data_IF_022857965018
#
_entry.id   IF_022857965018
#
_cell.length_a   1.000
_cell.length_b   1.000
_cell.length_c   1.000
_cell.angle_alpha   90.00
_cell.angle_beta   90.00
_cell.angle_gamma   90.00
#
_symmetry.space_group_name_H-M   'P 1'
#
loop_
_entity.id
_entity.type
_entity.pdbx_description
1 polymer ?
#
# COMPACT_ATOMS: atom_id res chain seq x y z
N UNK A 1 -15.18 -37.52 -66.59
CA UNK A 1 -15.90 -38.57 -65.79
C UNK A 1 -15.68 -38.18 -64.26
N UNK A 2 -16.62 -37.52 -63.27
CA UNK A 2 -16.95 -38.27 -62.08
C UNK A 2 -16.40 -38.33 -61.29
N UNK A 3 -16.76 -37.62 -59.79
CA UNK A 3 -16.58 -37.87 -58.39
C UNK A 3 -14.94 -37.60 -57.56
N UNK A 4 -15.31 -36.28 -57.10
CA UNK A 4 -15.54 -36.51 -55.13
C UNK A 4 -14.08 -37.12 -55.15
N UNK A 5 -13.22 -36.49 -53.88
CA UNK A 5 -14.17 -36.23 -52.58
C UNK A 5 -12.77 -35.01 -51.71
N UNK A 6 -14.05 -34.10 -51.41
CA UNK A 6 -13.12 -33.66 -49.36
C UNK A 6 -12.17 -33.79 -49.25
N UNK A 7 -11.55 -32.63 -48.34
CA UNK A 7 -12.19 -31.99 -46.94
C UNK A 7 -11.10 -30.75 -47.08
N UNK A 8 -11.50 -29.82 -46.51
CA UNK A 8 -12.76 -28.92 -45.62
C UNK A 8 -12.27 -27.49 -46.69
N UNK A 9 -13.36 -26.86 -46.39
CA UNK A 9 -14.28 -25.84 -45.85
C UNK A 9 -13.61 -25.03 -44.30
N UNK A 10 -13.18 -23.82 -44.58
CA UNK A 10 -14.12 -22.50 -44.83
C UNK A 10 -13.61 -21.64 -45.26
N UNK A 11 -13.61 -21.22 -46.43
CA UNK A 11 -13.24 -19.49 -46.68
C UNK A 11 -14.45 -18.49 -46.17
N UNK A 12 -13.89 -17.36 -46.30
CA UNK A 12 -14.79 -16.36 -46.28
C UNK A 12 -16.34 -15.62 -45.63
N UNK A 13 -15.60 -14.22 -45.45
CA UNK A 13 -16.74 -13.75 -45.05
C UNK A 13 -16.94 -12.14 -44.24
N UNK A 14 -15.85 -11.19 -45.40
CA UNK A 14 -15.75 -10.13 -45.77
C UNK A 14 -16.79 -9.33 -45.31
N UNK A 15 -16.67 -8.13 -44.14
CA UNK A 15 -17.36 -7.14 -43.81
C UNK A 15 -16.38 -6.79 -42.84
N UNK A 16 -15.04 -5.35 -43.58
CA UNK A 16 -15.54 -4.09 -43.96
C UNK A 16 -14.63 -3.27 -42.95
N UNK A 17 -13.72 -3.35 -43.30
CA UNK A 17 -13.03 -1.31 -42.79
C UNK A 17 -11.74 -1.21 -42.88
N UNK A 18 -11.50 -0.57 -44.21
CA UNK A 18 -10.02 0.03 -44.84
C UNK A 18 -9.67 0.99 -43.29
N UNK A 19 -9.31 0.78 -42.33
CA UNK A 19 -8.54 2.07 -41.34
C UNK A 19 -7.81 3.01 -42.61
N UNK A 20 -8.09 3.92 -42.32
CA UNK A 20 -7.65 4.61 -43.41
C UNK A 20 -6.20 5.11 -42.46
N UNK A 21 -4.95 4.76 -43.03
CA UNK A 21 -3.73 4.91 -42.60
C UNK A 21 -3.69 6.84 -42.48
N UNK A 22 -3.99 7.04 -41.01
CA UNK A 22 -3.74 8.71 -40.45
C UNK A 22 -2.73 8.71 -40.06
N UNK A 23 -1.44 9.22 -40.54
CA UNK A 23 -0.52 10.13 -39.73
C UNK A 23 -0.54 10.55 -38.46
N UNK A 24 -0.34 9.46 -37.31
CA UNK A 24 -0.76 9.74 -36.11
C UNK A 24 0.99 9.93 -34.96
N UNK A 25 1.51 10.93 -35.92
CA UNK A 25 2.22 11.15 -35.33
C UNK A 25 2.45 12.32 -34.16
N UNK A 26 1.33 12.81 -33.47
CA UNK A 26 0.99 14.08 -32.43
C UNK A 26 -0.24 13.36 -31.61
N UNK A 27 0.04 13.20 -30.08
CA UNK A 27 -0.80 12.48 -29.44
C UNK A 27 -0.82 10.77 -29.39
N UNK A 28 0.68 10.24 -29.24
CA UNK A 28 1.05 9.02 -28.52
C UNK A 28 0.21 9.19 -26.75
N UNK A 29 -0.69 9.76 -26.23
CA UNK A 29 -1.65 9.26 -25.33
C UNK A 29 -0.88 7.85 -24.60
N UNK A 30 -0.48 7.39 -24.59
CA UNK A 30 0.46 6.17 -24.33
C UNK A 30 -0.53 5.72 -23.27
N UNK A 31 -1.76 4.63 -23.88
CA UNK A 31 -2.50 3.85 -23.29
C UNK A 31 -2.80 3.59 -21.94
N UNK A 32 -3.12 3.87 -21.19
CA UNK A 32 -3.43 2.89 -19.38
C UNK A 32 -2.04 2.03 -19.13
N UNK A 33 -0.59 2.70 -19.07
CA UNK A 33 0.04 0.84 -18.63
C UNK A 33 0.17 1.35 -17.38
N UNK A 34 -0.82 0.23 -17.07
CA UNK A 34 -1.33 -0.21 -15.09
C UNK A 34 -0.05 -0.06 -14.59
N UNK A 35 0.48 0.81 -13.15
CA UNK A 35 1.93 1.31 -12.85
C UNK A 35 2.16 0.11 -12.35
N UNK A 36 3.25 -0.42 -12.19
CA UNK A 36 3.77 -1.33 -11.67
C UNK A 36 3.60 -1.29 -9.89
N UNK A 37 2.93 -2.28 -9.41
CA UNK A 37 2.65 -1.91 -7.97
C UNK A 37 4.03 -2.74 -7.14
N UNK A 38 4.37 -2.15 -6.44
CA UNK A 38 5.58 -2.16 -5.52
C UNK A 38 4.67 -3.29 -4.17
N UNK A 39 5.74 -4.35 -3.75
CA UNK A 39 5.42 -5.00 -2.21
C UNK A 39 6.41 -4.37 -1.26
N UNK A 40 5.65 -3.99 -0.06
CA UNK A 40 6.43 -3.45 1.14
C UNK A 40 5.38 -5.11 2.25
N UNK A 41 6.37 -5.53 2.71
CA UNK A 41 6.31 -6.61 3.66
C UNK A 41 6.70 -5.58 5.12
N UNK A 42 5.32 -5.54 6.09
CA UNK A 42 5.14 -5.13 7.15
C UNK A 42 4.95 -6.10 8.39
N UNK A 43 5.52 -5.83 9.52
CA UNK A 43 4.59 -6.45 11.03
C UNK A 43 3.97 -5.37 11.78
N UNK A 44 2.48 -5.87 12.32
CA UNK A 44 2.15 -5.07 12.82
C UNK A 44 1.04 -6.15 13.94
N UNK A 45 1.56 -5.13 15.30
CA UNK A 45 1.40 -6.07 16.45
C UNK A 45 -0.05 -5.59 16.58
N UNK A 46 -1.05 -6.20 17.01
CA UNK A 46 -2.49 -5.61 17.43
C UNK A 46 -3.16 -6.31 18.90
N UNK A 47 -3.20 -6.06 20.26
CA UNK A 47 -3.37 -6.13 21.05
C UNK A 47 -4.94 -5.96 21.82
N UNK A 48 -4.90 -7.06 22.59
CA UNK A 48 -6.56 -7.43 23.49
C UNK A 48 -5.78 -7.03 24.90
N UNK A 49 -6.38 -6.05 25.82
CA UNK A 49 -6.23 -6.12 26.82
C UNK A 49 -6.89 -7.28 27.75
N UNK A 50 -6.87 -8.37 28.47
CA UNK A 50 -7.79 -8.89 29.06
C UNK A 50 -7.30 -8.59 30.46
N UNK A 51 -6.70 -7.84 31.02
CA UNK A 51 -7.03 -7.26 32.19
C UNK A 51 -8.17 -6.33 31.96
N UNK A 52 -8.77 -5.98 31.15
CA UNK A 52 -9.86 -5.49 31.17
C UNK A 52 -10.87 -6.39 31.77
N UNK A 53 -11.19 -7.50 31.62
CA UNK A 53 -12.34 -8.42 31.86
C UNK A 53 -12.42 -8.58 32.89
N UNK A 54 -13.99 -8.86 33.15
CA UNK A 54 -14.56 -9.02 34.99
C UNK A 54 -14.56 -10.61 34.52
N UNK A 55 -13.47 -11.68 35.69
CA UNK A 55 -13.43 -12.94 35.50
C UNK A 55 -14.26 -12.93 36.93
N UNK A 56 -14.69 -12.26 37.86
CA UNK A 56 -14.72 -12.63 39.13
C UNK A 56 -16.07 -13.45 39.40
N UNK A 57 -17.27 -13.03 38.62
CA UNK A 57 -18.72 -13.37 38.91
C UNK A 57 -19.08 -14.42 37.37
N UNK A 58 -18.24 -15.05 36.98
CA UNK A 58 -18.52 -15.81 35.94
C UNK A 58 -19.75 -16.87 35.79
N UNK A 59 -20.95 -16.81 35.00
CA UNK A 59 -21.93 -17.67 35.19
C UNK A 59 -20.95 -18.93 34.30
N UNK A 60 -20.90 -20.11 34.93
CA UNK A 60 -20.71 -21.10 34.09
C UNK A 60 -21.94 -22.31 33.62
N UNK A 61 -22.07 -22.26 32.32
CA UNK A 61 -23.02 -23.38 32.28
C UNK A 61 -22.57 -24.47 31.32
N UNK A 62 -23.20 -25.87 31.97
CA UNK A 62 -22.82 -27.17 31.28
C UNK A 62 -23.35 -27.11 29.97
N UNK A 63 -21.70 -28.12 29.05
CA UNK A 63 -22.34 -28.05 27.41
C UNK A 63 -21.60 -29.18 27.59
N UNK A 64 -22.11 -30.47 27.64
CA UNK A 64 -21.98 -31.67 27.64
C UNK A 64 -20.92 -32.19 28.80
N UNK A 65 -19.36 -32.94 28.40
CA UNK A 65 -18.72 -32.90 29.64
C UNK A 65 -17.68 -31.50 30.23
N UNK A 66 -18.25 -30.56 29.66
CA UNK A 66 -17.32 -29.45 30.11
C UNK A 66 -18.07 -28.36 30.39
N UNK A 67 -17.58 -27.53 31.27
CA UNK A 67 -18.46 -26.80 31.87
C UNK A 67 -18.03 -24.48 31.04
N UNK A 68 -18.78 -24.11 30.63
CA UNK A 68 -18.72 -23.02 29.57
C UNK A 68 -18.72 -21.56 30.12
N UNK A 69 -18.30 -20.60 30.27
CA UNK A 69 -18.74 -19.59 30.35
C UNK A 69 -18.43 -18.36 29.16
N UNK A 70 -19.11 -17.60 28.70
CA UNK A 70 -18.51 -15.93 27.94
C UNK A 70 -18.45 -14.77 28.27
N UNK A 71 -17.05 -14.22 28.20
CA UNK A 71 -16.94 -13.10 28.18
C UNK A 71 -17.34 -12.01 27.06
N UNK A 72 -18.20 -10.97 27.56
CA UNK A 72 -17.54 -9.65 26.34
C UNK A 72 -17.45 -8.64 27.13
N UNK A 73 -16.77 -7.47 26.47
CA UNK A 73 -16.07 -6.30 26.97
C UNK A 73 -16.49 -5.08 26.11
N UNK A 74 -17.23 -4.35 26.33
CA UNK A 74 -17.29 -2.84 25.51
C UNK A 74 -16.21 -2.08 25.25
N UNK A 75 -15.31 -1.99 26.37
CA UNK A 75 -14.02 -1.11 26.32
C UNK A 75 -13.06 -2.26 25.72
N UNK A 76 -13.20 -3.57 25.58
CA UNK A 76 -11.97 -3.85 24.42
C UNK A 76 -12.20 -4.03 23.21
N UNK A 77 -13.50 -4.17 22.80
CA UNK A 77 -14.37 -3.56 21.41
C UNK A 77 -13.85 -2.57 20.89
N UNK A 78 -14.49 -1.27 21.78
CA UNK A 78 -13.87 0.06 21.24
C UNK A 78 -12.50 0.09 21.17
N UNK A 79 -11.96 -0.10 22.03
CA UNK A 79 -10.48 -0.14 21.57
C UNK A 79 -9.54 -0.86 20.64
N UNK A 80 -10.20 -2.09 20.51
CA UNK A 80 -9.64 -2.50 19.25
C UNK A 80 -10.41 -2.05 17.51
N UNK A 81 -11.65 -1.30 17.66
CA UNK A 81 -11.88 -0.91 16.24
C UNK A 81 -10.96 0.62 16.25
N UNK A 82 -11.09 1.62 17.71
CA UNK A 82 -11.28 3.20 17.77
C UNK A 82 -8.97 3.01 17.21
N UNK A 83 -8.45 1.77 18.32
CA UNK A 83 -6.75 2.03 18.77
C UNK A 83 -6.11 0.73 17.29
N UNK A 84 -6.64 -0.04 17.55
CA UNK A 84 -5.84 -1.24 16.94
C UNK A 84 -6.00 -1.46 15.36
N UNK A 85 -7.40 -1.32 14.89
CA UNK A 85 -7.52 -1.48 13.25
C UNK A 85 -7.15 -0.26 13.03
N UNK A 86 -7.53 1.31 14.07
CA UNK A 86 -6.54 2.34 13.17
C UNK A 86 -5.03 2.50 13.11
N UNK A 87 -4.48 1.93 13.77
CA UNK A 87 -3.22 1.55 13.15
C UNK A 87 -2.68 0.86 11.86
N UNK A 88 -3.85 -0.18 11.25
CA UNK A 88 -3.35 -0.41 10.31
C UNK A 88 -3.93 -0.08 9.24
N UNK A 89 -4.77 0.94 9.22
CA UNK A 89 -5.38 2.20 8.50
C UNK A 89 -4.39 3.13 8.57
N UNK A 90 -3.67 3.90 9.23
CA UNK A 90 -2.36 4.55 9.89
C UNK A 90 -1.29 3.93 8.77
N UNK A 91 -0.89 2.77 8.77
CA UNK A 91 0.13 2.01 7.89
C UNK A 91 -0.15 2.05 6.64
N UNK A 92 -1.49 1.76 6.11
CA UNK A 92 -1.76 1.89 4.97
C UNK A 92 -1.45 3.32 4.24
N UNK A 93 -2.20 4.28 4.95
CA UNK A 93 -2.00 5.53 4.56
C UNK A 93 -0.89 6.22 4.52
N UNK A 94 -0.02 5.78 4.67
CA UNK A 94 2.23 6.36 4.68
C UNK A 94 1.77 5.54 3.08
N UNK A 95 1.52 5.05 2.73
CA UNK A 95 1.79 3.94 1.52
C UNK A 95 0.83 4.71 -0.03
N UNK A 96 -0.56 5.44 0.28
CA UNK A 96 -1.37 5.74 -0.19
C UNK A 96 -2.18 5.04 -0.93
N UNK A 97 -2.15 4.00 -0.01
CA UNK A 97 -3.12 2.46 -0.57
C UNK A 97 -4.29 2.05 0.04
N UNK A 98 -4.73 1.19 -0.18
CA UNK A 98 -5.81 0.10 0.53
C UNK A 98 -5.94 -1.07 0.07
N UNK A 99 -4.39 -1.98 -0.89
CA UNK A 99 -4.34 -3.12 -1.23
C UNK A 99 -3.50 -3.46 -0.78
N UNK A 100 -3.49 -4.09 0.27
CA UNK A 100 -2.55 -5.69 1.41
C UNK A 100 -3.16 -6.46 1.46
N UNK A 101 -2.53 -7.60 2.12
CA UNK A 101 -2.86 -8.85 2.55
C UNK A 101 -2.06 -9.04 3.92
N UNK A 102 -3.27 -9.81 4.36
CA UNK A 102 -2.72 -10.54 5.84
C UNK A 102 -1.90 -11.78 5.45
N UNK A 103 -0.63 -12.18 5.39
CA UNK A 103 0.04 -13.27 5.18
C UNK A 103 -0.30 -14.29 6.24
N UNK A 104 -0.47 -13.58 7.50
CA UNK A 104 -0.70 -14.66 8.89
C UNK A 104 -0.57 -13.69 9.60
N UNK A 105 -1.41 -14.18 11.15
CA UNK A 105 -1.78 -13.92 12.16
C UNK A 105 -0.75 -14.81 13.57
N UNK A 106 0.17 -14.29 13.97
CA UNK A 106 0.77 -15.39 15.02
C UNK A 106 0.02 -14.37 16.54
N UNK A 107 -0.69 -15.45 17.15
CA UNK A 107 -1.19 -15.23 18.42
C UNK A 107 0.39 -15.66 20.01
N UNK A 108 0.48 -14.67 19.96
CA UNK A 108 1.45 -14.55 21.23
C UNK A 108 0.64 -14.16 22.76
N UNK A 109 0.19 -15.21 23.18
CA UNK A 109 -0.29 -14.86 25.11
C UNK A 109 0.73 -16.29 26.02
N UNK A 110 1.17 -15.22 26.88
CA UNK A 110 1.66 -15.96 28.29
C UNK A 110 2.97 -17.25 27.43
N UNK A 111 3.72 -16.44 26.86
CA UNK A 111 5.16 -17.16 26.70
C UNK A 111 4.34 -18.44 25.61
N UNK A 112 3.51 -18.32 25.27
CA UNK A 112 2.72 -19.33 24.05
C UNK A 112 2.52 -18.81 22.84
N UNK A 113 3.09 -19.16 21.36
CA UNK A 113 2.97 -18.46 19.98
C UNK A 113 2.42 -19.77 19.15
N UNK A 114 1.42 -18.98 18.51
CA UNK A 114 0.88 -20.20 17.54
C UNK A 114 0.36 -19.27 16.34
N UNK A 115 0.29 -19.87 15.32
CA UNK A 115 -0.30 -18.95 14.06
C UNK A 115 -1.71 -19.42 13.76
N UNK A 116 -2.87 -18.25 13.69
CA UNK A 116 -3.76 -18.63 12.86
C UNK A 116 -4.11 -19.13 11.94
N UNK A 117 -5.05 -20.49 11.62
CA UNK A 117 -5.11 -21.26 10.98
C UNK A 117 -5.85 -20.25 9.57
N UNK A 118 -5.19 -20.56 8.19
CA UNK A 118 -5.62 -20.14 6.91
C UNK A 118 -7.17 -19.59 7.04
N UNK A 119 -8.15 -20.31 7.13
CA UNK A 119 -9.72 -19.75 6.79
C UNK A 119 -9.54 -18.89 7.91
N UNK A 120 -9.66 -18.61 9.10
CA UNK A 120 -9.55 -17.27 9.99
C UNK A 120 -9.15 -15.91 9.77
N UNK A 121 -7.04 -16.05 8.85
CA UNK A 121 -6.36 -15.48 8.56
C UNK A 121 -7.67 -14.71 6.77
N UNK A 122 -8.00 -15.95 6.20
CA UNK A 122 -8.76 -15.47 5.15
C UNK A 122 -10.26 -14.65 5.52
N UNK A 123 -10.59 -14.88 6.32
CA UNK A 123 -12.23 -14.33 6.96
C UNK A 123 -11.27 -12.65 7.53
N UNK A 124 -9.91 -12.67 7.87
CA UNK A 124 -9.78 -11.12 8.55
C UNK A 124 -9.29 -10.04 7.35
N UNK A 125 -8.71 -11.10 6.58
CA UNK A 125 -8.57 -10.37 4.90
C UNK A 125 -9.81 -9.82 4.65
N UNK A 126 -11.00 -11.03 4.14
CA UNK A 126 -12.06 -10.32 3.43
C UNK A 126 -12.21 -9.11 4.33
N UNK A 127 -12.64 -8.88 5.34
CA UNK A 127 -13.34 -7.95 6.68
C UNK A 127 -12.39 -6.59 6.14
N UNK A 128 -10.73 -6.77 6.90
CA UNK A 128 -10.71 -5.42 6.84
C UNK A 128 -9.97 -4.95 5.31
N UNK A 129 -10.08 -5.59 4.30
CA UNK A 129 -9.91 -5.25 2.68
C UNK A 129 -11.13 -4.21 2.43
N UNK A 130 -12.40 -4.99 2.78
CA UNK A 130 -13.70 -4.81 2.60
C UNK A 130 -13.89 -3.01 3.05
N UNK A 131 -13.40 -2.89 4.07
CA UNK A 131 -13.62 -1.70 5.28
C UNK A 131 -13.20 -0.84 4.32
N UNK A 132 -11.88 -0.43 3.11
CA UNK A 132 -11.03 0.34 2.32
C UNK A 132 -11.07 1.46 3.28
N UNK A 133 -10.38 1.13 4.45
CA UNK A 133 -9.73 2.15 5.74
C UNK A 133 -10.75 2.86 6.54
N UNK A 134 -12.51 2.83 6.65
CA UNK A 134 -12.87 3.60 6.93
C UNK A 134 -13.66 2.39 8.48
N UNK A 135 -13.47 3.53 9.38
CA UNK A 135 -13.92 3.06 10.73
C UNK A 135 -15.08 2.93 11.14
N UNK A 136 -15.84 4.14 10.15
CA UNK A 136 -17.51 3.81 10.50
C UNK A 136 -18.16 3.07 9.76
N UNK A 137 -17.64 2.06 8.40
CA UNK A 137 -17.92 0.99 8.07
C UNK A 137 -18.34 -0.06 8.94
N UNK A 138 -17.69 0.19 10.25
CA UNK A 138 -17.97 -1.10 11.09
C UNK A 138 -19.19 -0.88 11.67
N UNK A 139 -20.58 -1.40 11.84
CA UNK A 139 -21.70 -1.05 12.48
C UNK A 139 -21.54 -1.59 13.88
N UNK A 140 -21.36 -2.91 13.88
CA UNK A 140 -20.83 -3.66 15.34
C UNK A 140 -19.55 -4.55 15.31
N UNK A 141 -19.09 -4.68 16.50
CA UNK A 141 -17.73 -5.13 16.65
C UNK A 141 -17.91 -6.26 17.91
N UNK A 142 -17.59 -7.15 18.13
CA UNK A 142 -18.05 -7.70 19.46
C UNK A 142 -16.56 -8.74 19.58
N UNK A 143 -16.04 -9.04 20.59
CA UNK A 143 -15.16 -9.67 20.96
C UNK A 143 -15.47 -11.07 22.22
N UNK A 144 -15.77 -12.55 21.70
CA UNK A 144 -16.31 -13.15 22.41
C UNK A 144 -15.35 -14.19 23.04
N UNK A 145 -15.16 -13.75 24.08
CA UNK A 145 -13.70 -14.84 25.23
C UNK A 145 -14.32 -15.64 25.85
N UNK A 146 -14.23 -17.03 25.12
CA UNK A 146 -14.69 -18.29 25.61
C UNK A 146 -14.11 -18.89 26.61
N UNK A 147 -14.38 -19.35 27.83
CA UNK A 147 -13.27 -19.68 28.99
C UNK A 147 -14.37 -21.12 29.31
N UNK A 148 -13.51 -22.23 28.73
CA UNK A 148 -13.88 -23.39 29.44
C UNK A 148 -13.03 -24.23 30.46
N UNK A 149 -13.97 -24.78 31.59
CA UNK A 149 -13.63 -25.04 33.24
C UNK A 149 -13.79 -26.66 32.81
N UNK A 150 -13.17 -27.06 33.39
CA UNK A 150 -12.32 -28.65 32.50
C UNK A 150 -12.17 -29.24 34.78
N UNK A 151 -13.13 -29.93 35.43
CA UNK A 151 -12.15 -30.56 36.71
C UNK A 151 -11.69 -31.93 36.32
N UNK A 152 -9.95 -32.13 37.03
CA UNK A 152 -9.74 -33.14 36.62
C UNK A 152 -9.01 -33.87 37.90
N UNK A 153 -9.27 -35.23 38.64
CA UNK A 153 -8.94 -35.75 39.68
C UNK A 153 -7.28 -35.54 40.19
N UNK A 154 -6.80 -35.34 38.80
CA UNK A 154 -5.04 -35.36 39.22
C UNK A 154 -4.56 -33.71 39.08
N UNK A 155 -5.14 -32.80 38.33
CA UNK A 155 -4.46 -31.26 37.88
C UNK A 155 -5.29 -31.09 38.34
N UNK A 156 -6.69 -30.99 39.22
CA UNK A 156 -7.44 -29.50 39.81
C UNK A 156 -8.43 -29.26 38.55
N UNK A 157 -9.02 -28.39 38.63
CA UNK A 157 -9.92 -27.08 37.84
C UNK A 157 -8.46 -26.48 36.73
N UNK A 158 -8.86 -26.94 35.49
CA UNK A 158 -8.23 -25.94 35.24
C UNK A 158 -9.59 -24.92 33.54
N UNK A 159 -8.66 -24.01 33.06
CA UNK A 159 -9.34 -23.35 32.35
C UNK A 159 -8.43 -23.07 31.26
N UNK A 160 -9.08 -23.12 29.73
CA UNK A 160 -8.64 -22.93 28.33
C UNK A 160 -9.10 -21.90 27.62
N UNK A 161 -8.72 -21.22 27.09
CA UNK A 161 -9.46 -19.79 26.54
C UNK A 161 -9.76 -20.41 24.94
N UNK A 162 -10.63 -19.37 24.17
CA UNK A 162 -10.91 -19.26 22.70
C UNK A 162 -11.00 -17.58 22.94
N UNK A 163 -10.50 -16.95 21.97
CA UNK A 163 -11.08 -15.76 21.60
C UNK A 163 -11.70 -15.40 20.05
N UNK A 164 -13.14 -15.32 20.04
CA UNK A 164 -13.51 -14.86 18.51
C UNK A 164 -14.21 -13.50 18.80
N UNK A 165 -14.01 -13.35 17.34
CA UNK A 165 -14.45 -11.92 16.58
C UNK A 165 -15.87 -11.84 16.06
N UNK A 166 -16.81 -11.64 16.16
CA UNK A 166 -18.32 -11.19 15.25
C UNK A 166 -17.98 -9.79 14.90
N UNK A 167 -17.92 -9.18 13.53
CA UNK A 167 -18.00 -8.27 12.89
C UNK A 167 -19.02 -7.93 11.79
N UNK A 168 -19.87 -6.73 11.79
CA UNK A 168 -20.90 -6.41 11.22
C UNK A 168 -20.37 -5.44 10.48
N UNK A 169 -20.58 -5.30 9.01
CA UNK A 169 -19.75 -4.03 8.37
C UNK A 169 -20.43 -3.74 7.11
N UNK A 170 -20.62 -2.67 6.14
CA UNK A 170 -21.09 -1.63 5.61
C UNK A 170 -19.41 -2.00 4.27
N UNK A 171 -20.52 -3.32 3.56
CA UNK A 171 -19.03 -2.99 1.79
C UNK A 171 -19.68 -2.46 0.86
N UNK A 172 -18.78 -1.33 0.49
CA UNK A 172 -19.61 -0.93 -0.92
C UNK A 172 -20.04 -1.11 -2.27
N UNK A 173 -20.44 -2.45 -2.00
CA UNK A 173 -21.24 -3.33 -3.60
C UNK A 173 -22.55 -3.83 -2.93
N UNK A 174 -21.95 -4.53 -1.59
CA UNK A 174 -23.18 -5.07 -1.26
C UNK A 174 -24.05 -5.49 0.27
N UNK A 175 -23.96 -3.85 0.23
CA UNK A 175 -24.92 -3.62 1.61
C UNK A 175 -24.38 -3.98 2.89
N UNK A 176 -24.63 -4.22 4.10
CA UNK A 176 -24.14 -4.78 4.95
C UNK A 176 -23.96 -6.55 4.91
N UNK A 177 -23.07 -6.65 5.66
CA UNK A 177 -22.79 -7.80 5.82
C UNK A 177 -21.81 -8.57 7.12
N UNK A 178 -21.95 -9.42 7.51
CA UNK A 178 -21.25 -10.12 8.96
C UNK A 178 -20.72 -11.52 8.86
N UNK A 179 -19.94 -11.37 9.67
CA UNK A 179 -19.07 -12.24 9.38
C UNK A 179 -18.81 -12.55 10.92
N UNK A 180 -19.35 -13.75 11.31
CA UNK A 180 -19.21 -14.54 13.37
C UNK A 180 -18.26 -15.32 13.29
N UNK A 181 -18.04 -15.69 14.16
CA UNK A 181 -16.85 -16.31 14.80
C UNK A 181 -15.71 -16.36 14.29
N UNK A 182 -15.02 -15.23 13.89
CA UNK A 182 -13.59 -15.60 13.45
C UNK A 182 -12.74 -15.83 14.58
N UNK A 183 -12.28 -16.49 14.83
CA UNK A 183 -11.22 -17.05 15.43
C UNK A 183 -9.73 -16.32 15.47
N UNK A 184 -9.63 -15.51 16.63
CA UNK A 184 -8.28 -14.35 16.34
C UNK A 184 -7.53 -14.92 17.87
N UNK A 185 -7.54 -15.78 18.18
CA UNK A 185 -6.54 -16.71 19.26
C UNK A 185 -6.03 -17.86 18.46
N UNK A 186 -5.31 -18.12 18.66
CA UNK A 186 -4.41 -19.17 17.42
C UNK A 186 -4.06 -20.11 18.22
N UNK A 187 -3.61 -19.91 19.62
CA UNK A 187 -3.20 -21.13 20.42
C UNK A 187 -4.17 -22.08 21.14
N UNK A 188 -3.33 -23.40 20.28
CA UNK A 188 -5.01 -24.84 20.46
C UNK A 188 -5.08 -24.66 22.35
N UNK A 189 -6.09 -25.19 22.87
CA UNK A 189 -6.78 -25.33 23.52
C UNK A 189 -6.24 -25.75 24.57
N UNK A 190 -5.19 -26.64 24.58
CA UNK A 190 -4.17 -27.74 25.22
C UNK A 190 -3.65 -27.04 26.66
N UNK A 191 -3.27 -25.89 26.56
CA UNK A 191 -2.40 -25.27 27.15
C UNK A 191 -3.31 -25.06 28.78
N UNK A 192 -3.57 -25.43 29.93
CA UNK A 192 -4.58 -24.58 30.75
C UNK A 192 -3.85 -23.25 31.24
N UNK A 193 -4.87 -22.88 32.04
CA UNK A 193 -4.43 -21.77 33.36
C UNK A 193 -5.22 -22.65 34.41
N UNK A 194 -4.11 -22.67 35.58
CA UNK A 194 -5.04 -22.69 37.23
C UNK A 194 -6.00 -22.00 37.67
N UNK A 195 -5.35 -20.80 37.45
CA UNK A 195 -6.30 -19.59 37.79
C UNK A 195 -7.37 -18.59 36.29
N UNK A 196 -8.12 -18.39 36.78
CA UNK A 196 -8.81 -17.36 35.83
C UNK A 196 -7.94 -15.91 36.12
N UNK A 197 -7.44 -15.55 37.00
CA UNK A 197 -6.37 -14.51 37.40
C UNK A 197 -5.45 -14.46 36.43
N UNK A 198 -4.92 -16.02 35.96
CA UNK A 198 -3.81 -16.11 35.14
C UNK A 198 -4.22 -15.42 33.50
N UNK A 199 -5.24 -15.30 33.17
CA UNK A 199 -5.87 -14.66 31.72
C UNK A 199 -5.88 -13.32 32.06
N UNK A 200 -6.29 -12.83 33.44
CA UNK A 200 -5.78 -11.28 33.02
C UNK A 200 -4.06 -10.51 32.45
N UNK A 201 -4.13 -10.85 30.99
CA UNK A 201 -3.14 -10.05 30.40
C UNK A 201 -3.24 -9.69 29.31
N UNK A 202 -2.18 -9.30 28.61
CA UNK A 202 -2.06 -8.72 27.35
C UNK A 202 -2.17 -9.82 26.63
N UNK A 203 -2.56 -10.28 25.25
CA UNK A 203 -2.94 -10.67 24.00
C UNK A 203 -2.32 -10.24 22.86
N UNK A 204 -1.30 -10.56 22.28
CA UNK A 204 -0.58 -10.17 21.24
C UNK A 204 -0.69 -10.59 20.13
N UNK A 205 -1.67 -10.17 18.70
CA UNK A 205 -1.53 -10.71 17.25
C UNK A 205 -0.29 -10.02 16.70
N UNK A 206 0.47 -10.48 16.18
CA UNK A 206 0.95 -9.88 15.26
C UNK A 206 0.94 -9.95 13.59
N UNK A 207 0.70 -9.07 12.65
CA UNK A 207 0.02 -9.35 11.58
C UNK A 207 0.76 -9.06 10.21
N UNK A 208 1.41 -10.33 9.74
CA UNK A 208 1.92 -10.62 8.43
C UNK A 208 1.25 -9.97 7.39
N UNK A 209 2.09 -8.63 6.97
CA UNK A 209 1.26 -7.96 6.21
C UNK A 209 2.25 -7.95 4.99
N UNK A 210 1.61 -7.70 3.86
CA UNK A 210 2.36 -7.58 2.16
C UNK A 210 1.19 -6.12 1.81
N UNK A 211 1.82 -5.61 1.51
CA UNK A 211 1.38 -4.29 1.39
C UNK A 211 1.46 -3.55 -0.16
N UNK A 212 0.46 -3.86 -1.05
CA UNK A 212 0.42 -3.24 -2.63
C UNK A 212 0.18 -1.64 -2.67
N UNK A 213 1.03 -1.34 -3.29
CA UNK A 213 0.89 0.20 -3.42
C UNK A 213 1.68 0.53 -4.90
N UNK A 214 1.36 1.81 -5.43
CA UNK A 214 2.10 2.58 -6.40
C UNK A 214 3.04 3.85 -5.70
N UNK A 215 4.14 3.05 -6.22
CA UNK A 215 5.30 4.44 -5.23
C UNK A 215 4.69 5.95 -6.22
N UNK A 216 5.31 7.31 -5.40
CA UNK A 216 4.82 8.17 -5.95
C UNK A 216 5.90 9.18 -6.18
N UNK A 217 7.03 9.92 -7.03
CA UNK A 217 7.67 10.59 -6.65
C UNK A 217 7.50 11.95 -6.78
N UNK A 218 6.17 12.73 -6.72
CA UNK A 218 5.28 14.11 -6.97
C UNK A 218 6.31 15.30 -5.60
N UNK A 219 7.16 16.08 -6.41
CA UNK A 219 8.08 16.67 -5.43
C UNK A 219 8.03 17.91 -6.19
N UNK A 220 8.36 19.06 -5.72
CA UNK A 220 8.74 19.78 -6.31
C UNK A 220 9.87 20.88 -5.34
N UNK A 221 11.23 21.32 -6.17
CA UNK A 221 12.71 21.92 -4.94
C UNK A 221 11.76 22.89 -4.92
N UNK A 222 11.30 23.92 -3.75
CA UNK A 222 11.48 25.12 -3.57
C UNK A 222 12.66 26.26 -3.57
N UNK A 223 13.57 25.50 -3.18
CA UNK A 223 15.26 25.61 -2.58
C UNK A 223 15.79 25.06 -3.65
N UNK A 224 17.42 25.48 -4.22
CA UNK A 224 18.29 24.94 -4.40
C UNK A 224 18.93 23.58 -3.61
N UNK A 225 18.48 23.00 -3.44
CA UNK A 225 18.88 21.82 -2.47
C UNK A 225 19.28 20.36 -2.89
N UNK A 226 19.28 20.25 -4.09
CA UNK A 226 19.59 19.37 -4.68
C UNK A 226 21.13 19.32 -4.96
N UNK A 227 21.94 20.46 -5.45
CA UNK A 227 23.19 20.86 -5.78
C UNK A 227 23.48 20.04 -6.72
N UNK A 228 22.45 20.08 -7.78
CA UNK A 228 23.31 19.59 -8.98
C UNK A 228 23.50 20.66 -9.53
N UNK A 229 24.59 20.62 -10.23
CA UNK A 229 24.76 21.62 -11.44
C UNK A 229 25.79 21.31 -12.44
N UNK A 230 25.08 22.11 -13.29
CA UNK A 230 25.33 21.77 -15.29
C UNK A 230 25.94 22.82 -15.27
N UNK A 231 27.86 22.06 -15.71
CA UNK A 231 28.72 23.30 -16.00
C UNK A 231 28.61 23.49 -17.77
N UNK A 232 28.45 24.33 -18.31
CA UNK A 232 28.87 24.76 -19.62
C UNK A 232 29.83 25.66 -19.92
N UNK A 233 30.45 25.05 -21.05
CA UNK A 233 31.72 26.06 -21.31
C UNK A 233 30.65 27.17 -23.13
N UNK A 234 29.87 26.79 -23.22
CA UNK A 234 29.02 27.88 -23.75
C UNK A 234 27.98 28.67 -23.35
N UNK A 235 28.26 29.86 -23.59
CA UNK A 235 27.12 30.66 -23.54
C UNK A 235 25.72 30.65 -24.16
N UNK A 236 24.84 30.52 -23.34
CA UNK A 236 23.46 30.26 -23.87
C UNK A 236 23.08 29.09 -24.25
N UNK A 237 21.92 27.79 -23.82
CA UNK A 237 22.11 26.74 -23.66
C UNK A 237 20.63 26.58 -25.01
N UNK A 238 21.06 25.45 -25.92
CA UNK A 238 20.76 25.05 -26.67
C UNK A 238 19.57 23.59 -25.89
N UNK A 239 18.36 24.22 -25.35
CA UNK A 239 17.45 23.30 -24.53
C UNK A 239 17.82 21.34 -25.27
N UNK A 240 17.71 21.33 -26.36
CA UNK A 240 18.10 19.88 -26.30
C UNK A 240 19.33 19.23 -26.08
N UNK A 241 20.45 20.22 -25.98
CA UNK A 241 22.01 19.67 -25.23
C UNK A 241 21.73 19.89 -23.49
N UNK A 242 20.77 20.66 -23.06
CA UNK A 242 20.77 20.27 -21.21
C UNK A 242 19.66 18.97 -21.22
N UNK A 243 18.68 18.49 -22.29
CA UNK A 243 18.40 17.65 -22.00
C UNK A 243 18.71 16.15 -22.03
N UNK A 244 19.83 16.29 -23.45
CA UNK A 244 20.91 15.30 -23.43
C UNK A 244 21.55 15.13 -22.18
N UNK A 245 22.36 16.24 -21.74
CA UNK A 245 23.26 16.21 -20.46
C UNK A 245 22.53 15.85 -19.46
N UNK A 246 21.29 16.25 -18.93
CA UNK A 246 20.33 15.22 -17.65
C UNK A 246 20.57 14.15 -17.92
N UNK A 247 20.37 13.56 -19.23
CA UNK A 247 20.32 11.89 -18.87
C UNK A 247 21.34 11.36 -19.45
N UNK A 248 22.99 12.16 -19.13
CA UNK A 248 23.84 11.01 -19.18
C UNK A 248 23.76 10.41 -17.39
N UNK A 249 24.37 9.38 -18.11
CA UNK A 249 24.68 8.36 -16.40
C UNK A 249 24.69 9.23 -15.70
N UNK A 250 25.95 9.96 -15.27
CA UNK A 250 26.29 10.39 -13.94
C UNK A 250 25.09 11.61 -13.66
N UNK A 251 24.56 12.69 -14.31
CA UNK A 251 23.15 13.30 -13.67
C UNK A 251 22.23 12.14 -13.45
N UNK A 252 21.97 11.70 -14.40
CA UNK A 252 20.65 10.57 -13.81
C UNK A 252 20.76 9.86 -12.61
N UNK A 253 22.15 9.17 -12.35
CA UNK A 253 22.26 8.60 -10.85
C UNK A 253 22.34 9.74 -9.59
N UNK A 254 22.72 10.74 -9.96
CA UNK A 254 22.59 12.01 -8.88
C UNK A 254 21.01 12.40 -8.55
N UNK A 255 20.45 12.44 -9.74
CA UNK A 255 19.05 13.21 -9.52
C UNK A 255 18.15 11.71 -9.07
N UNK A 256 18.15 10.72 -9.47
CA UNK A 256 18.14 9.30 -9.10
C UNK A 256 17.96 9.24 -7.75
N UNK A 257 19.21 9.23 -7.07
CA UNK A 257 19.67 9.31 -5.49
C UNK A 257 19.26 10.31 -5.01
N UNK A 258 18.83 11.16 -5.47
CA UNK A 258 18.46 12.44 -4.57
C UNK A 258 16.69 12.30 -4.65
N UNK A 259 16.17 12.05 -5.59
CA UNK A 259 14.75 11.85 -5.58
C UNK A 259 14.35 10.46 -4.54
N UNK A 260 15.30 9.82 -4.57
CA UNK A 260 15.18 8.31 -2.94
C UNK A 260 15.07 8.47 -1.95
N UNK A 261 16.11 9.77 -1.89
CA UNK A 261 16.36 10.39 -0.29
C UNK A 261 14.92 11.21 -0.35
N UNK A 262 14.53 12.14 -0.80
CA UNK A 262 13.54 12.98 -0.65
C UNK A 262 12.43 12.42 -0.88
N UNK A 263 12.04 11.50 -1.61
CA UNK A 263 10.14 11.06 -1.50
C UNK A 263 10.38 9.68 -0.81
N UNK A 264 11.70 8.87 0.01
CA UNK A 264 11.57 7.68 0.22
C UNK A 264 11.17 6.47 -0.60
N UNK A 265 11.57 6.63 -1.76
CA UNK A 265 10.98 5.71 -3.07
C UNK A 265 12.11 4.70 -3.43
N UNK A 266 12.67 3.41 -2.69
CA UNK A 266 14.01 2.58 -2.64
C UNK A 266 13.75 2.21 -4.41
N UNK A 267 12.58 1.45 -5.24
CA UNK A 267 12.33 1.12 -5.85
C UNK A 267 12.30 1.53 -7.54
N UNK A 268 12.70 2.87 -7.44
CA UNK A 268 13.12 3.85 -8.03
C UNK A 268 14.09 3.13 -9.02
N UNK A 269 14.62 2.59 -9.81
CA UNK A 269 15.77 2.17 -10.49
C UNK A 269 15.97 3.14 -11.69
N UNK A 270 15.53 3.69 -12.82
CA UNK A 270 15.57 4.23 -13.95
C UNK A 270 14.59 5.73 -14.13
N UNK A 271 15.12 6.55 -14.99
CA UNK A 271 14.02 8.05 -15.30
C UNK A 271 13.75 7.94 -16.19
N UNK A 272 12.83 8.26 -16.63
CA UNK A 272 12.48 8.97 -18.34
C UNK A 272 13.29 9.52 -18.91
N UNK A 273 13.91 9.62 -20.30
CA UNK A 273 14.70 9.98 -20.56
C UNK A 273 14.27 11.23 -21.28
N UNK A 274 14.68 12.53 -21.39
CA UNK A 274 14.25 13.59 -21.55
C UNK A 274 14.60 13.80 -23.08
N UNK A 275 15.60 13.68 -23.30
CA UNK A 275 16.29 13.59 -24.69
C UNK A 275 15.60 12.47 -25.84
N UNK A 276 16.02 12.59 -26.88
CA UNK A 276 15.55 11.87 -27.73
C UNK A 276 14.45 11.58 -28.27
N UNK A 277 13.27 10.55 -27.98
CA UNK A 277 11.94 9.92 -28.07
C UNK A 277 11.15 11.08 -27.38
N UNK A 278 11.92 11.87 -26.34
CA UNK A 278 10.83 13.10 -25.60
C UNK A 278 11.17 13.84 -25.88
N UNK A 279 12.24 14.69 -26.95
CA UNK A 279 12.33 15.64 -27.14
C UNK A 279 11.66 17.02 -27.60
N UNK A 280 10.13 16.52 -27.97
CA UNK A 280 9.38 17.72 -28.37
C UNK A 280 8.68 18.02 -26.86
N UNK A 281 8.66 17.06 -26.06
CA UNK A 281 7.70 17.42 -24.37
C UNK A 281 8.42 18.85 -23.51
N UNK A 282 7.77 19.50 -22.96
CA UNK A 282 7.76 20.32 -22.51
C UNK A 282 8.32 19.65 -21.19
N UNK A 283 9.73 19.91 -20.91
CA UNK A 283 10.32 18.97 -19.63
C UNK A 283 11.26 19.87 -18.97
N UNK A 284 11.85 21.18 -19.55
CA UNK A 284 12.50 22.37 -18.69
C UNK A 284 11.27 23.48 -18.86
N UNK A 285 11.45 24.66 -17.06
CA UNK A 285 10.64 25.34 -17.44
C UNK A 285 11.85 26.28 -16.73
N UNK A 286 11.41 27.64 -17.02
CA UNK A 286 12.10 28.79 -16.29
C UNK A 286 11.46 28.81 -14.59
N UNK A 287 12.52 29.79 -13.97
CA UNK A 287 11.93 29.40 -12.62
C UNK A 287 11.42 31.07 -12.53
N UNK A 288 10.70 30.79 -11.35
CA UNK A 288 10.55 32.53 -10.76
C UNK A 288 10.88 32.27 -9.24
N UNK A 289 11.23 33.57 -8.95
CA UNK A 289 11.74 33.99 -7.34
C UNK A 289 10.48 34.56 -6.53
N UNK A 290 10.04 34.10 -5.99
CA UNK A 290 8.93 34.16 -4.66
C UNK A 290 9.75 35.37 -4.00
N UNK A 291 8.46 36.18 -3.57
CA UNK A 291 8.69 37.03 -2.33
C UNK A 291 9.56 36.91 -1.21
N UNK A 292 9.73 35.61 -0.51
CA UNK A 292 10.49 34.67 0.58
C UNK A 292 11.82 34.45 0.00
N UNK A 293 12.24 34.75 -1.14
CA UNK A 293 13.64 34.03 -2.30
C UNK A 293 13.32 32.48 -2.13
N UNK A 294 12.29 32.08 -1.84
CA UNK A 294 12.38 30.55 -2.93
C UNK A 294 11.98 30.43 -4.00
N UNK A 295 11.85 29.48 -4.87
CA UNK A 295 11.69 29.02 -6.24
C UNK A 295 10.13 28.56 -6.56
N UNK A 296 9.67 29.06 -7.65
CA UNK A 296 8.67 28.14 -8.39
C UNK A 296 9.03 27.57 -10.14
N UNK A 297 7.65 27.08 -10.04
CA UNK A 297 8.13 26.66 -11.47
C UNK A 297 7.31 27.60 -12.44
N UNK A 298 8.17 27.91 -13.31
CA UNK A 298 7.36 29.28 -14.36
C UNK A 298 7.27 28.65 -15.59
N UNK A 299 7.21 29.43 -16.19
CA UNK A 299 6.96 29.29 -18.15
C UNK A 299 7.67 27.92 -18.55
N UNK A 300 7.03 26.75 -19.33
CA UNK A 300 7.79 25.88 -20.26
C UNK A 300 8.58 26.51 -20.77
N UNK A 301 9.87 26.28 -21.31
CA UNK A 301 10.29 26.72 -22.36
C UNK A 301 10.09 26.13 -23.54
N UNK A 302 9.48 26.73 -24.61
CA UNK A 302 9.43 26.28 -26.04
C UNK A 302 10.31 25.71 -26.70
N UNK A 303 10.66 24.90 -27.30
CA UNK A 303 11.54 24.08 -27.96
C UNK A 303 11.80 24.95 -29.90
N UNK A 304 12.32 26.11 -29.36
CA UNK A 304 12.50 27.35 -30.44
C UNK A 304 14.46 27.21 -30.72
N UNK A 305 15.11 26.22 -30.51
CA UNK A 305 16.37 26.12 -30.60
C UNK A 305 17.03 27.58 -29.74
N UNK A 306 16.48 28.37 -29.00
CA UNK A 306 17.55 29.54 -28.81
C UNK A 306 17.87 29.26 -27.27
N UNK A 307 18.82 30.17 -26.89
CA UNK A 307 19.62 29.58 -25.88
C UNK A 307 19.21 30.36 -24.94
N UNK A 308 18.75 29.66 -23.71
CA UNK A 308 18.53 29.65 -22.38
C UNK A 308 19.64 30.23 -21.74
N UNK A 309 19.56 31.26 -21.48
CA UNK A 309 20.37 32.03 -20.31
C UNK A 309 20.09 32.82 -19.13
N UNK A 310 19.44 31.90 -18.14
CA UNK A 310 19.52 31.59 -16.75
C UNK A 310 20.17 30.52 -15.83
N UNK A 311 20.39 31.55 -14.73
CA UNK A 311 21.13 30.57 -13.74
C UNK A 311 20.51 29.18 -12.94
N UNK A 312 18.54 29.59 -13.19
CA UNK A 312 18.74 28.72 -12.33
C UNK A 312 17.37 27.94 -13.55
N UNK A 313 17.36 26.73 -13.30
CA UNK A 313 15.94 25.91 -14.38
C UNK A 313 15.40 24.97 -13.87
N UNK A 314 13.87 24.76 -14.29
CA UNK A 314 13.32 23.41 -13.62
C UNK A 314 13.30 22.18 -14.30
N UNK A 315 13.82 21.32 -14.36
CA UNK A 315 13.67 19.90 -14.93
C UNK A 315 12.60 19.08 -14.20
N UNK A 316 11.57 18.71 -15.27
CA UNK A 316 10.08 18.02 -15.28
C UNK A 316 10.66 16.28 -14.92
N UNK A 317 11.03 15.70 -13.93
CA UNK A 317 11.44 14.22 -13.92
C UNK A 317 10.62 13.08 -13.75
N UNK A 318 10.48 12.38 -14.61
CA UNK A 318 9.46 11.17 -14.09
C UNK A 318 10.16 9.86 -14.30
N UNK A 319 9.58 8.79 -14.32
CA UNK A 319 9.35 7.03 -14.28
C UNK A 319 8.11 6.58 -15.04
N UNK A 320 7.55 6.76 -15.67
CA UNK A 320 5.93 6.34 -15.63
C UNK A 320 6.19 4.88 -15.78
N UNK A 321 7.16 4.40 -16.70
CA UNK A 321 7.13 2.67 -16.41
C UNK A 321 7.67 1.96 -15.03
N UNK A 322 7.62 2.99 -13.74
CA UNK A 322 7.98 2.60 -12.49
C UNK A 322 7.33 3.35 -11.31
N UNK A 323 6.63 4.71 -11.37
CA UNK A 323 6.15 5.27 -10.19
C UNK A 323 5.46 6.28 -11.17
N UNK A 324 4.21 6.47 -10.22
CA UNK A 324 3.67 7.40 -10.46
C UNK A 324 3.95 9.25 -9.93
N UNK A 325 3.58 10.11 -10.73
CA UNK A 325 3.59 11.47 -10.57
C UNK A 325 5.01 12.08 -11.27
N UNK A 326 5.34 13.58 -10.43
CA UNK A 326 6.12 14.26 -11.45
C UNK A 326 6.79 14.75 -10.77
N UNK A 327 8.35 14.71 -10.96
CA UNK A 327 9.92 15.48 -9.99
C UNK A 327 10.11 16.77 -10.36
N UNK A 328 9.85 17.95 -10.21
CA UNK A 328 10.56 19.20 -10.46
C UNK A 328 11.37 19.61 -9.67
N UNK A 329 12.75 19.13 -10.23
CA UNK A 329 13.99 19.20 -9.45
C UNK A 329 14.68 20.75 -10.04
N UNK A 330 15.26 21.45 -9.05
CA UNK A 330 15.78 22.52 -9.62
C UNK A 330 17.27 22.62 -9.81
N UNK A 331 17.35 23.04 -10.72
CA UNK A 331 18.94 22.82 -11.00
C UNK A 331 19.77 24.12 -11.45
N UNK A 332 21.08 24.24 -11.11
CA UNK A 332 21.87 25.36 -10.95
C UNK A 332 22.62 25.21 -12.89
N UNK A 333 22.08 26.31 -13.03
CA UNK A 333 23.45 26.62 -14.79
C UNK A 333 25.07 27.26 -14.31
N UNK A 334 25.80 26.69 -13.96
CA UNK A 334 27.14 27.62 -13.83
C UNK A 334 27.80 27.56 -15.54
N UNK A 335 27.17 28.20 -16.62
CA UNK A 335 27.53 28.40 -17.82
C UNK A 335 28.61 29.46 -17.69
N UNK A 336 29.97 29.00 -18.25
CA UNK A 336 30.73 30.50 -17.94
C UNK A 336 31.58 30.91 -19.85
#
# INVERSE_FOLDING_TARGET
MKKLLAICLTTLGLTGSTTPFVSSYKNKVFKDEKLPQITKQQKLDMNLDFNMLNLDDLEFIKVGAIWKAEVESDELDKNFKDVELKKLFDILDKYDTNDFKINSVLTNFKNNRKNLDTKNTDRLNTVFTSLNKKLDKITSLKHKIIIEKHNNNIYGTQYYINVLLDITYKDDNDGEKEENNIRIYGIESYKPFTNLNDIKSILVNTFDLTIYYVASIKHKDTEFSSNIIFTSNIVGIILKQYKNTIDEQRFQYQILKYIKTICDVESLSSLDKLGGENIELETIFDYVETPDGKFDVGDAFTDNNAGINRDYFYAKITSKSQVQGEFYILLKNDAK
#
